data_IF_908506261654
#
_entry.id   IF_908506261654
#
_cell.length_a   1.000
_cell.length_b   1.000
_cell.length_c   1.000
_cell.angle_alpha   90.00
_cell.angle_beta   90.00
_cell.angle_gamma   90.00
#
_symmetry.space_group_name_H-M   'P 1'
#
loop_
_entity.id
_entity.type
_entity.pdbx_description
1 polymer ?
#
# COMPACT_ATOMS: atom_id res chain seq x y z
N UNK A 1 10.17 -33.15 65.58
CA UNK A 1 11.00 -32.65 65.13
C UNK A 1 11.27 -31.34 64.66
N UNK A 2 10.76 -29.90 64.88
CA UNK A 2 11.42 -28.79 65.82
C UNK A 2 12.67 -28.52 64.85
N UNK A 3 13.26 -27.42 64.61
CA UNK A 3 12.33 -26.21 64.50
C UNK A 3 12.56 -24.65 64.00
N UNK A 4 12.00 -24.62 63.40
CA UNK A 4 11.98 -22.69 64.03
C UNK A 4 12.94 -21.38 63.88
N UNK A 5 12.43 -20.21 63.12
CA UNK A 5 13.08 -19.09 63.49
C UNK A 5 13.34 -17.69 61.66
N UNK A 6 12.15 -17.13 61.86
CA UNK A 6 11.77 -16.01 62.47
C UNK A 6 12.63 -14.95 62.75
N UNK A 7 12.92 -13.59 61.84
CA UNK A 7 12.41 -12.29 62.89
C UNK A 7 12.71 -11.44 61.58
N UNK A 8 12.48 -10.34 61.29
CA UNK A 8 11.79 -8.97 61.41
C UNK A 8 12.00 -7.83 62.19
N UNK A 9 11.78 -6.97 61.16
CA UNK A 9 11.38 -5.75 61.80
C UNK A 9 13.14 -4.52 61.55
N UNK A 10 12.99 -3.19 61.25
CA UNK A 10 12.03 -2.27 61.69
C UNK A 10 12.39 -0.84 60.75
N UNK A 11 11.28 -0.23 60.31
CA UNK A 11 11.01 0.88 59.67
C UNK A 11 11.32 2.25 60.75
N UNK A 12 11.69 3.19 60.27
CA UNK A 12 11.49 4.34 60.79
C UNK A 12 11.20 5.80 60.17
N UNK A 13 10.63 6.34 60.28
CA UNK A 13 9.70 8.03 59.60
C UNK A 13 11.30 8.70 59.70
N UNK A 14 10.92 9.97 58.85
CA UNK A 14 11.57 10.96 59.11
C UNK A 14 10.54 12.38 58.03
N UNK A 15 9.76 12.98 58.68
CA UNK A 15 8.80 13.90 57.77
C UNK A 15 9.18 15.04 58.29
N UNK A 16 9.16 16.65 57.22
CA UNK A 16 8.84 17.66 56.86
C UNK A 16 9.64 18.11 56.32
N UNK A 17 9.35 18.95 55.41
CA UNK A 17 7.88 20.09 55.18
C UNK A 17 7.81 21.15 54.47
N UNK A 18 6.56 21.53 53.87
CA UNK A 18 6.35 22.67 52.81
C UNK A 18 7.12 23.45 52.59
N UNK A 19 6.78 23.71 51.05
CA UNK A 19 5.56 25.10 51.01
C UNK A 19 5.28 25.01 49.55
N UNK A 20 3.84 25.68 48.86
CA UNK A 20 3.51 26.01 47.82
C UNK A 20 3.75 27.49 47.55
N UNK A 21 4.34 27.81 46.24
CA UNK A 21 4.17 29.42 45.67
C UNK A 21 4.09 29.40 44.11
N UNK A 22 3.07 29.97 43.63
CA UNK A 22 2.20 30.22 42.23
C UNK A 22 3.13 31.25 41.17
N UNK A 23 2.85 31.07 40.11
CA UNK A 23 3.52 32.28 39.49
C UNK A 23 3.97 33.30 39.23
N UNK A 24 4.34 34.49 38.51
CA UNK A 24 3.39 34.03 36.86
C UNK A 24 4.03 34.78 35.70
N UNK A 25 3.69 34.02 34.47
CA UNK A 25 4.35 34.50 33.02
C UNK A 25 4.71 36.47 33.11
N UNK A 26 5.61 36.78 32.25
CA UNK A 26 5.59 37.67 31.56
C UNK A 26 6.82 37.27 30.26
N UNK A 27 5.84 37.67 28.83
CA UNK A 27 6.42 38.25 27.93
C UNK A 27 6.50 39.73 27.68
N UNK A 28 7.53 40.17 27.03
CA UNK A 28 7.37 40.86 26.13
C UNK A 28 9.07 41.14 24.92
N UNK A 29 7.80 41.74 23.79
CA UNK A 29 8.88 42.48 22.60
C UNK A 29 9.27 41.73 21.55
N UNK A 30 8.24 41.75 20.47
CA UNK A 30 8.00 42.57 19.31
C UNK A 30 8.97 43.23 18.82
N UNK A 31 10.12 42.69 17.20
CA UNK A 31 10.31 43.63 16.52
C UNK A 31 9.11 43.30 15.29
N UNK A 32 9.28 43.65 14.53
CA UNK A 32 8.61 44.08 13.27
C UNK A 32 9.51 43.69 12.17
N UNK A 33 8.92 42.80 11.07
CA UNK A 33 9.82 43.12 9.38
C UNK A 33 8.69 42.85 8.60
N UNK A 34 7.38 43.17 8.46
CA UNK A 34 7.08 43.64 6.50
C UNK A 34 7.90 42.60 6.01
N UNK A 35 6.67 42.03 4.44
CA UNK A 35 5.99 42.73 3.74
C UNK A 35 6.02 41.20 2.79
N UNK A 36 4.52 40.97 2.65
CA UNK A 36 3.72 40.73 0.96
C UNK A 36 4.43 39.34 0.62
N UNK A 37 4.00 38.07 0.28
CA UNK A 37 3.11 37.55 -1.26
C UNK A 37 1.59 37.03 -0.58
N UNK A 38 0.64 37.44 -0.66
CA UNK A 38 -0.28 37.46 -0.72
C UNK A 38 -0.96 36.46 -1.74
N UNK A 39 -0.87 35.12 -1.33
CA UNK A 39 -2.18 33.86 -2.28
C UNK A 39 -3.40 34.41 -2.20
N UNK A 40 -3.98 34.69 -3.36
CA UNK A 40 -5.25 34.84 -3.09
C UNK A 40 -6.03 33.60 -3.26
N UNK A 41 -7.09 33.05 -2.01
CA UNK A 41 -7.79 31.72 -2.26
C UNK A 41 -9.14 32.63 -3.12
N UNK A 42 -9.52 31.97 -4.03
CA UNK A 42 -10.16 32.00 -5.15
C UNK A 42 -11.66 31.14 -4.32
N UNK A 43 -12.53 32.06 -3.18
CA UNK A 43 -14.02 31.70 -2.83
C UNK A 43 -14.47 31.79 -4.19
N UNK A 44 -15.34 30.58 -5.31
CA UNK A 44 -16.13 30.99 -5.81
C UNK A 44 -17.63 30.66 -4.89
N UNK A 45 -18.68 31.85 -5.20
CA UNK A 45 -19.73 31.78 -4.39
C UNK A 45 -20.82 30.98 -4.61
N UNK A 46 -21.09 30.12 -4.34
CA UNK A 46 -22.92 29.25 -4.78
C UNK A 46 -23.79 30.13 -4.34
N UNK A 47 -24.41 30.57 -5.90
CA UNK A 47 -25.56 30.94 -5.95
C UNK A 47 -26.58 30.21 -5.82
N UNK A 48 -27.49 29.54 -5.21
CA UNK A 48 -28.94 28.56 -4.96
C UNK A 48 -29.94 30.05 -5.51
N UNK A 49 -31.04 29.49 -6.29
CA UNK A 49 -32.24 29.45 -6.23
C UNK A 49 -32.51 28.36 -7.23
N UNK A 50 -34.21 28.07 -6.66
CA UNK A 50 -34.95 27.30 -7.74
C UNK A 50 -36.10 27.54 -8.58
N UNK A 51 -36.09 27.20 -9.49
CA UNK A 51 -38.11 26.82 -10.68
C UNK A 51 -38.28 25.93 -11.04
N UNK A 52 -39.39 25.68 -11.25
CA UNK A 52 -39.73 24.51 -11.26
C UNK A 52 -40.08 23.69 -13.03
N UNK A 53 -40.16 22.11 -12.88
CA UNK A 53 -40.91 21.62 -13.59
C UNK A 53 -41.86 22.16 -14.65
N UNK A 54 -41.22 21.74 -16.44
CA UNK A 54 -42.51 21.54 -17.38
C UNK A 54 -41.96 20.57 -18.35
N UNK A 55 -43.09 19.51 -18.50
CA UNK A 55 -42.57 18.23 -19.60
C UNK A 55 -43.23 19.23 -21.18
N UNK A 56 -42.43 18.69 -22.02
CA UNK A 56 -43.21 18.89 -23.88
C UNK A 56 -41.63 19.15 -24.44
N UNK A 57 -42.31 17.86 -25.64
CA UNK A 57 -41.52 17.29 -26.45
C UNK A 57 -41.05 18.59 -27.62
N UNK A 58 -39.79 18.38 -28.55
CA UNK A 58 -39.34 18.57 -29.71
C UNK A 58 -38.15 19.45 -30.61
N UNK A 59 -37.71 18.17 -30.70
CA UNK A 59 -36.14 18.51 -32.15
C UNK A 59 -35.12 19.15 -31.53
N UNK A 60 -34.19 19.29 -31.26
CA UNK A 60 -32.91 18.93 -32.24
C UNK A 60 -31.88 20.52 -32.67
N UNK A 61 -30.83 20.87 -31.80
CA UNK A 61 -30.08 21.48 -32.08
C UNK A 61 -28.99 21.03 -31.07
N UNK A 62 -28.11 21.22 -31.91
CA UNK A 62 -26.35 20.63 -31.37
C UNK A 62 -25.45 22.14 -30.73
N UNK A 63 -25.57 22.39 -29.46
CA UNK A 63 -24.79 23.52 -28.80
C UNK A 63 -24.31 22.73 -27.36
N UNK A 64 -23.40 22.06 -27.53
CA UNK A 64 -22.58 21.51 -26.50
C UNK A 64 -21.12 22.50 -26.96
N UNK A 65 -21.40 23.61 -26.25
CA UNK A 65 -19.79 24.52 -26.26
C UNK A 65 -18.64 23.61 -25.65
N UNK A 66 -17.88 23.78 -26.33
CA UNK A 66 -16.48 23.11 -26.54
C UNK A 66 -15.60 23.91 -24.66
N UNK A 67 -15.39 22.74 -23.91
CA UNK A 67 -14.84 23.03 -22.99
C UNK A 67 -13.52 22.34 -23.49
N UNK A 68 -12.82 23.36 -24.13
CA UNK A 68 -11.06 23.58 -24.56
C UNK A 68 -10.56 23.78 -22.95
N UNK A 69 -10.01 23.08 -22.93
CA UNK A 69 -8.70 22.91 -21.46
C UNK A 69 -7.71 23.29 -22.54
N UNK A 70 -8.17 25.20 -22.67
CA UNK A 70 -6.88 25.76 -23.61
C UNK A 70 -5.80 26.30 -21.97
N UNK A 71 -5.10 25.78 -21.96
CA UNK A 71 -4.20 26.71 -21.12
C UNK A 71 -3.52 26.67 -19.59
N UNK A 72 -3.25 25.03 -19.41
CA UNK A 72 -2.48 24.90 -18.29
C UNK A 72 -1.11 25.98 -18.74
N UNK A 73 -1.06 26.65 -17.90
CA UNK A 73 0.08 27.85 -17.86
C UNK A 73 2.16 26.75 -18.50
N UNK A 74 2.58 27.19 -19.29
CA UNK A 74 3.87 26.40 -19.92
C UNK A 74 4.89 26.33 -18.83
N UNK A 75 4.71 26.26 -17.35
CA UNK A 75 5.78 26.28 -16.33
C UNK A 75 6.81 24.81 -16.94
N UNK A 76 7.96 25.10 -16.92
CA UNK A 76 8.51 23.63 -17.31
C UNK A 76 8.45 22.35 -16.88
N UNK A 77 7.48 21.36 -17.31
CA UNK A 77 7.12 20.12 -16.35
C UNK A 77 8.54 19.92 -16.70
N UNK A 78 9.57 19.54 -15.90
CA UNK A 78 10.42 18.65 -15.98
C UNK A 78 9.78 16.98 -15.05
N UNK A 79 9.55 16.78 -16.24
CA UNK A 79 9.19 15.08 -15.94
C UNK A 79 10.38 14.36 -15.35
N UNK A 80 10.39 14.60 -14.38
CA UNK A 80 11.84 13.53 -13.59
C UNK A 80 11.34 11.94 -14.01
N UNK A 81 11.77 11.06 -14.79
CA UNK A 81 11.93 9.56 -14.56
C UNK A 81 12.34 8.51 -13.79
N UNK A 82 12.49 8.03 -12.67
CA UNK A 82 12.78 7.76 -11.71
C UNK A 82 12.41 6.39 -11.63
N UNK A 83 13.48 5.65 -11.72
CA UNK A 83 14.03 4.42 -11.74
C UNK A 83 14.36 3.27 -10.71
N UNK A 84 14.35 2.15 -10.78
CA UNK A 84 15.84 1.33 -10.02
C UNK A 84 17.09 1.48 -10.72
N UNK A 85 17.91 1.69 -10.06
CA UNK A 85 19.37 1.72 -10.44
C UNK A 85 20.39 0.51 -10.98
N UNK A 86 19.66 -0.90 -10.97
CA UNK A 86 19.99 -1.85 -11.31
C UNK A 86 19.49 -1.90 -12.79
N UNK A 87 18.71 -1.19 -13.35
CA UNK A 87 17.52 -1.16 -14.40
C UNK A 87 18.14 -0.06 -15.26
N UNK A 88 18.71 0.52 -14.79
CA UNK A 88 19.11 1.95 -15.12
C UNK A 88 19.03 2.19 -17.14
N UNK A 89 19.76 1.44 -17.64
CA UNK A 89 20.10 1.02 -19.11
C UNK A 89 18.96 0.84 -19.24
N UNK A 90 17.92 0.03 -18.62
CA UNK A 90 16.54 -0.48 -19.45
C UNK A 90 15.23 -0.25 -19.10
N UNK A 91 15.58 1.60 -18.31
CA UNK A 91 14.32 2.51 -18.15
C UNK A 91 14.80 3.49 -19.08
N UNK A 92 13.64 3.59 -20.13
CA UNK A 92 13.91 4.77 -21.12
C UNK A 92 13.60 6.38 -20.40
N UNK A 93 14.89 7.01 -20.43
CA UNK A 93 14.64 8.34 -20.26
C UNK A 93 14.78 8.33 -18.45
N UNK A 94 15.72 7.64 -17.65
CA UNK A 94 16.20 7.68 -16.38
C UNK A 94 16.89 8.90 -16.09
N UNK A 95 15.92 9.81 -15.17
CA UNK A 95 17.24 11.16 -14.76
C UNK A 95 17.57 10.31 -13.43
N UNK A 96 16.87 9.90 -12.48
CA UNK A 96 17.19 9.61 -11.31
C UNK A 96 17.15 7.82 -10.81
N UNK A 97 18.44 7.21 -10.65
CA UNK A 97 18.13 6.12 -10.25
C UNK A 97 18.82 6.06 -8.88
N UNK A 98 17.67 5.23 -8.22
CA UNK A 98 17.58 4.49 -6.54
C UNK A 98 17.99 3.26 -6.38
N UNK A 99 18.48 2.58 -5.35
CA UNK A 99 18.76 2.01 -4.75
C UNK A 99 17.89 1.34 -3.57
N UNK A 100 17.89 -0.40 -3.17
CA UNK A 100 17.33 -0.61 -2.36
C UNK A 100 17.51 0.24 -0.76
N UNK A 101 16.70 0.59 -0.40
CA UNK A 101 16.90 1.11 0.95
C UNK A 101 17.20 2.35 0.91
N UNK A 102 17.52 3.47 -0.59
CA UNK A 102 16.84 5.19 -0.63
C UNK A 102 15.59 5.61 -0.26
N UNK A 103 16.12 6.55 0.46
CA UNK A 103 14.97 7.49 0.86
C UNK A 103 15.07 8.30 -0.26
N UNK A 104 13.61 9.12 -1.03
CA UNK A 104 13.64 10.01 -1.23
C UNK A 104 11.80 11.01 -1.40
N UNK A 105 11.84 11.86 -1.82
CA UNK A 105 11.25 13.30 -1.36
C UNK A 105 9.89 13.48 -2.52
N UNK A 106 8.93 13.01 -1.97
CA UNK A 106 7.80 13.24 -3.74
C UNK A 106 6.92 14.54 -2.97
N UNK A 107 7.00 15.54 -3.72
CA UNK A 107 6.11 17.03 -3.30
C UNK A 107 5.98 16.75 -1.01
N UNK A 108 7.00 16.85 -0.93
CA UNK A 108 6.89 16.90 0.37
C UNK A 108 6.56 15.57 1.16
N UNK A 109 6.38 14.49 0.37
CA UNK A 109 5.95 13.14 0.94
C UNK A 109 7.57 12.17 0.91
N UNK A 110 8.15 11.62 2.12
CA UNK A 110 9.39 10.68 1.85
C UNK A 110 8.03 9.29 1.45
N UNK A 111 9.47 8.80 0.68
CA UNK A 111 9.50 7.24 -0.35
C UNK A 111 10.11 6.47 0.08
N UNK A 112 10.00 5.37 0.62
CA UNK A 112 11.18 4.53 0.87
C UNK A 112 10.77 3.31 -0.64
N UNK A 113 12.29 3.35 -0.80
CA UNK A 113 12.68 2.16 -1.91
C UNK A 113 13.19 0.75 -1.53
N UNK A 114 12.55 -0.17 -2.08
CA UNK A 114 12.55 -1.73 -1.60
C UNK A 114 12.59 -2.48 -2.91
N UNK A 115 14.19 -2.60 -3.40
CA UNK A 115 14.43 -3.68 -3.82
C UNK A 115 13.25 -5.04 -3.99
N UNK A 116 12.78 -5.12 -5.19
CA UNK A 116 11.48 -6.15 -4.85
C UNK A 116 12.01 -7.50 -5.90
N UNK A 117 12.99 -8.40 -6.20
CA UNK A 117 13.78 -8.81 -7.72
C UNK A 117 12.89 -9.99 -7.45
N UNK A 118 12.21 -10.35 -8.57
CA UNK A 118 11.54 -11.75 -9.03
C UNK A 118 10.99 -12.15 -10.42
N UNK A 119 10.71 -10.99 -10.40
CA UNK A 119 9.74 -10.67 -11.58
C UNK A 119 10.90 -10.17 -12.77
N UNK A 120 11.50 -9.49 -12.52
CA UNK A 120 12.32 -8.81 -13.05
C UNK A 120 13.48 -8.83 -11.80
N UNK A 121 14.82 -8.75 -12.33
CA UNK A 121 16.17 -8.48 -11.26
C UNK A 121 16.40 -7.41 -10.68
N UNK A 122 15.79 -6.41 -11.64
CA UNK A 122 15.96 -5.17 -10.74
C UNK A 122 14.37 -4.24 -10.58
N UNK A 123 13.67 -5.19 -10.05
CA UNK A 123 12.04 -4.89 -10.11
C UNK A 123 12.67 -3.84 -8.35
N UNK A 124 11.79 -2.26 -8.30
CA UNK A 124 11.58 -2.05 -7.01
C UNK A 124 10.13 -1.98 -6.84
N UNK A 125 10.33 -1.68 -5.41
CA UNK A 125 8.70 -0.86 -4.73
C UNK A 125 8.78 0.29 -3.84
N UNK A 126 7.79 1.09 -4.19
CA UNK A 126 7.84 2.38 -3.82
C UNK A 126 6.96 2.40 -2.26
N UNK A 127 7.33 2.67 -1.36
CA UNK A 127 6.59 2.64 -0.12
C UNK A 127 6.13 4.22 0.53
N UNK A 128 5.30 4.01 0.70
CA UNK A 128 4.80 5.69 1.26
C UNK A 128 4.30 5.81 2.66
N UNK A 129 5.11 6.07 3.73
CA UNK A 129 4.46 5.60 5.24
C UNK A 129 3.27 6.52 5.40
N UNK A 130 3.55 7.97 5.01
CA UNK A 130 3.05 8.36 5.66
C UNK A 130 1.72 8.44 4.86
N UNK A 131 1.42 7.95 3.80
CA UNK A 131 -0.05 7.91 3.46
C UNK A 131 0.05 6.05 3.08
N UNK A 132 0.24 5.35 4.25
CA UNK A 132 0.36 4.02 4.04
C UNK A 132 -0.36 3.03 2.73
N UNK A 133 0.82 3.73 1.93
CA UNK A 133 0.83 3.28 0.33
C UNK A 133 1.55 2.56 -0.24
N UNK A 134 1.81 1.29 -0.79
CA UNK A 134 2.72 0.82 -1.44
C UNK A 134 2.39 0.18 -3.21
N UNK A 135 3.20 0.69 -3.88
CA UNK A 135 3.34 0.34 -5.03
C UNK A 135 4.07 -0.31 -5.30
N UNK A 136 3.75 -1.55 -6.03
CA UNK A 136 4.30 -3.01 -5.64
C UNK A 136 4.89 -3.43 -7.39
N UNK A 137 4.56 -3.09 -8.30
CA UNK A 137 4.31 -3.13 -9.86
C UNK A 137 3.89 -4.21 -9.84
N UNK A 138 4.45 -5.78 -10.66
CA UNK A 138 4.46 -6.46 -10.51
C UNK A 138 5.22 -7.88 -9.80
N UNK A 139 5.51 -6.78 -8.36
CA UNK A 139 5.94 -8.22 -7.59
C UNK A 139 4.94 -9.19 -7.03
N UNK A 140 4.09 -8.26 -6.14
CA UNK A 140 2.92 -8.39 -5.41
C UNK A 140 1.45 -7.80 -6.36
N UNK A 141 0.65 -8.60 -6.54
CA UNK A 141 -0.99 -8.78 -6.85
C UNK A 141 -1.95 -9.20 -5.78
N UNK A 142 -2.73 -8.85 -6.14
CA UNK A 142 -3.96 -9.10 -5.21
C UNK A 142 -4.32 -10.89 -5.41
N UNK A 143 -4.14 -11.69 -4.52
CA UNK A 143 -4.26 -12.75 -4.93
C UNK A 143 -3.26 -13.54 -5.44
N UNK A 144 -2.13 -12.86 -5.89
CA UNK A 144 -1.24 -13.22 -6.58
C UNK A 144 0.50 -12.90 -6.62
N UNK A 145 1.96 -13.24 -6.75
CA UNK A 145 2.66 -12.57 -7.38
C UNK A 145 3.00 -12.40 -8.70
N UNK A 146 3.86 -11.86 -9.08
CA UNK A 146 4.40 -12.07 -10.73
C UNK A 146 4.47 -13.24 -10.99
N UNK A 147 4.95 -13.17 -12.27
CA UNK A 147 5.45 -14.45 -13.17
C UNK A 147 6.93 -14.04 -13.13
N UNK A 148 7.46 -15.53 -12.78
CA UNK A 148 8.95 -15.15 -12.03
C UNK A 148 9.92 -14.98 -13.82
N UNK A 149 10.22 -14.28 -14.50
CA UNK A 149 11.00 -14.08 -15.81
C UNK A 149 12.66 -14.27 -16.10
N UNK A 150 12.77 -13.49 -14.89
CA UNK A 150 13.87 -13.53 -14.48
C UNK A 150 14.79 -13.51 -13.32
N UNK A 151 13.91 -13.38 -12.34
CA UNK A 151 14.38 -14.16 -10.65
C UNK A 151 14.17 -15.54 -10.65
N UNK A 152 14.39 -15.58 -8.95
CA UNK A 152 13.81 -17.02 -8.80
C UNK A 152 13.07 -17.23 -7.73
N UNK A 153 12.48 -18.26 -7.29
CA UNK A 153 11.33 -18.47 -6.04
C UNK A 153 12.14 -17.62 -4.94
N UNK A 154 13.14 -17.89 -4.48
CA UNK A 154 13.97 -17.33 -3.03
C UNK A 154 13.85 -16.12 -3.61
N UNK A 155 14.20 -15.21 -4.33
CA UNK A 155 14.36 -14.30 -4.32
C UNK A 155 12.77 -13.07 -4.64
N UNK A 156 11.37 -14.03 -5.02
CA UNK A 156 10.31 -13.73 -5.00
C UNK A 156 9.96 -13.88 -3.50
N UNK A 157 10.23 -14.74 -2.78
CA UNK A 157 9.65 -14.87 -1.88
C UNK A 157 10.19 -13.73 -0.49
N UNK A 158 11.48 -13.72 -0.84
CA UNK A 158 12.14 -12.81 0.22
C UNK A 158 11.89 -10.87 -0.17
N UNK A 159 11.60 -10.84 -1.42
CA UNK A 159 10.64 -9.84 -1.71
C UNK A 159 9.24 -9.96 -1.17
N UNK A 160 8.33 -10.75 -1.27
CA UNK A 160 7.15 -10.81 -0.62
C UNK A 160 7.46 -10.60 0.94
N UNK A 161 8.28 -11.34 1.73
CA UNK A 161 8.37 -10.92 2.63
C UNK A 161 8.72 -9.89 3.30
N UNK A 162 9.55 -9.03 2.81
CA UNK A 162 9.55 -7.59 2.81
C UNK A 162 8.10 -6.83 2.48
N UNK A 163 7.95 -6.82 1.45
CA UNK A 163 6.13 -6.23 1.73
C UNK A 163 5.19 -6.19 2.57
N UNK A 164 5.56 -7.67 2.98
CA UNK A 164 4.55 -8.40 4.41
C UNK A 164 4.69 -7.78 5.82
N UNK A 165 5.98 -7.45 5.84
CA UNK A 165 6.22 -7.21 7.08
C UNK A 165 5.77 -5.60 7.14
N UNK A 166 5.15 -5.03 6.43
CA UNK A 166 4.55 -3.83 6.99
C UNK A 166 3.54 -3.66 7.45
N UNK A 167 2.70 -2.46 7.41
CA UNK A 167 1.38 -2.67 8.38
C UNK A 167 0.15 -2.76 7.71
N UNK A 168 -0.90 -3.88 8.59
CA UNK A 168 -1.72 -4.81 8.02
C UNK A 168 -2.68 -3.50 7.14
N UNK A 169 -2.56 -2.14 8.00
CA UNK A 169 -3.39 -1.19 7.01
C UNK A 169 -2.65 -0.50 5.98
N UNK A 170 -1.81 -1.24 5.78
CA UNK A 170 -1.24 -0.15 4.31
C UNK A 170 -1.69 -0.67 2.79
N UNK A 171 -2.62 0.25 2.62
CA UNK A 171 -2.77 0.04 0.66
C UNK A 171 -1.47 -0.66 -0.17
N UNK A 172 -2.34 -1.72 -1.11
CA UNK A 172 -1.62 -2.12 -2.28
C UNK A 172 -1.72 -1.47 -3.43
N UNK A 173 -1.39 -0.68 -4.04
CA UNK A 173 -1.31 -0.26 -5.50
C UNK A 173 -0.37 -0.91 -5.86
N UNK A 174 -0.63 -2.49 -7.22
CA UNK A 174 -0.34 -3.08 -7.96
C UNK A 174 -0.64 -2.57 -9.27
N UNK A 175 0.51 -3.18 -9.93
CA UNK A 175 0.87 -2.87 -11.92
C UNK A 175 -0.69 -3.45 -13.17
N UNK A 176 -1.72 -4.44 -12.22
CA UNK A 176 -2.49 -5.11 -12.68
C UNK A 176 -3.94 -5.59 -12.32
N UNK A 177 -4.48 -5.18 -13.32
CA UNK A 177 -6.28 -5.72 -12.37
C UNK A 177 -6.16 -7.37 -13.00
N UNK A 178 -5.59 -8.56 -12.14
CA UNK A 178 -5.44 -9.77 -12.43
C UNK A 178 -6.86 -10.01 -11.16
N UNK A 179 -7.02 -9.59 -10.17
CA UNK A 179 -7.39 -9.74 -9.18
C UNK A 179 -8.73 -11.39 -9.16
N UNK A 180 -9.72 -11.27 -10.31
CA UNK A 180 -10.93 -12.20 -10.95
C UNK A 180 -10.28 -13.62 -11.09
N UNK A 181 -9.20 -13.37 -12.08
CA UNK A 181 -8.61 -14.49 -12.21
C UNK A 181 -7.61 -15.08 -11.19
N UNK A 182 -7.14 -13.99 -10.75
CA UNK A 182 -6.08 -14.92 -9.12
C UNK A 182 -7.40 -15.39 -8.89
N UNK A 183 -8.32 -15.15 -8.05
CA UNK A 183 -9.31 -15.74 -7.09
C UNK A 183 -9.58 -16.59 -7.20
N UNK A 184 -9.88 -16.86 -8.35
CA UNK A 184 -10.43 -18.22 -8.92
C UNK A 184 -9.20 -19.75 -8.70
N UNK A 185 -8.19 -19.46 -9.34
CA UNK A 185 -6.49 -19.98 -8.78
C UNK A 185 -6.95 -20.21 -7.33
N UNK A 186 -7.05 -19.09 -6.61
CA UNK A 186 -6.62 -19.18 -5.20
C UNK A 186 -7.71 -20.29 -4.15
N UNK A 187 -8.99 -20.23 -4.72
CA UNK A 187 -10.16 -20.80 -4.89
C UNK A 187 -9.76 -22.39 -5.10
N UNK A 188 -9.49 -22.57 -6.01
CA UNK A 188 -9.02 -24.00 -6.27
C UNK A 188 -8.27 -24.76 -5.60
N UNK A 189 -7.47 -23.76 -4.49
CA UNK A 189 -6.16 -24.95 -3.89
C UNK A 189 -6.55 -24.99 -2.54
N UNK A 190 -7.38 -23.69 -2.34
CA UNK A 190 -8.07 -22.79 -0.69
C UNK A 190 -9.40 -22.76 -0.44
N UNK A 191 -9.94 -23.55 -1.07
CA UNK A 191 -12.09 -23.50 -1.09
C UNK A 191 -12.53 -23.08 0.31
N UNK A 192 -11.98 -23.56 1.36
CA UNK A 192 -12.32 -23.65 2.65
C UNK A 192 -11.77 -22.45 3.72
N UNK A 193 -11.38 -21.28 2.77
CA UNK A 193 -10.86 -20.31 3.46
C UNK A 193 -12.31 -19.03 3.10
N UNK A 194 -13.38 -18.82 4.40
CA UNK A 194 -14.15 -18.19 4.05
C UNK A 194 -13.58 -16.81 3.82
N UNK A 195 -12.66 -16.15 4.60
CA UNK A 195 -12.24 -14.70 3.68
C UNK A 195 -11.85 -14.53 2.48
N UNK A 196 -11.20 -15.49 1.84
CA UNK A 196 -11.07 -15.67 0.77
C UNK A 196 -12.69 -15.88 -0.30
N UNK A 197 -13.71 -16.89 0.31
CA UNK A 197 -14.54 -16.34 -0.73
C UNK A 197 -15.36 -15.20 -0.79
N UNK A 198 -15.51 -14.76 0.82
CA UNK A 198 -16.40 -13.36 0.38
C UNK A 198 -15.31 -12.63 -0.14
N UNK A 199 -13.88 -12.21 0.14
CA UNK A 199 -13.25 -11.65 -1.08
C UNK A 199 -13.40 -11.82 -2.49
N UNK A 200 -13.54 -13.08 -3.06
CA UNK A 200 -13.95 -13.45 -4.23
C UNK A 200 -14.91 -12.90 -5.02
N UNK A 201 -16.53 -13.25 -4.30
CA UNK A 201 -17.24 -12.64 -4.17
C UNK A 201 -17.38 -11.16 -4.47
N UNK A 202 -16.87 -10.28 -3.73
CA UNK A 202 -17.05 -8.81 -3.71
C UNK A 202 -16.34 -8.66 -5.18
N UNK A 203 -14.61 -9.36 -5.19
CA UNK A 203 -13.85 -9.08 -6.45
C UNK A 203 -15.42 -9.04 -7.78
N UNK A 204 -15.69 -10.34 -8.05
CA UNK A 204 -16.54 -11.07 -9.22
C UNK A 204 -17.66 -9.34 -9.43
N UNK A 205 -18.19 -8.79 -8.13
CA UNK A 205 -18.93 -7.92 -7.89
C UNK A 205 -18.82 -6.87 -8.50
N UNK A 206 -17.18 -6.42 -8.35
CA UNK A 206 -16.79 -5.24 -8.43
C UNK A 206 -16.45 -5.40 -9.84
N UNK A 207 -15.40 -6.22 -11.17
CA UNK A 207 -15.41 -6.83 -11.99
C UNK A 207 -16.68 -6.78 -12.97
N UNK A 208 -18.32 -7.05 -12.54
CA UNK A 208 -19.18 -6.84 -13.55
C UNK A 208 -19.20 -5.65 -13.65
N UNK A 209 -19.75 -4.61 -12.29
CA UNK A 209 -19.52 -3.04 -12.68
C UNK A 209 -18.24 -2.62 -12.99
N UNK A 210 -17.19 -3.59 -13.75
CA UNK A 210 -16.42 -2.51 -14.68
C UNK A 210 -15.68 -1.72 -13.42
N UNK A 211 -15.53 -1.72 -12.23
CA UNK A 211 -14.64 -1.28 -11.32
C UNK A 211 -13.48 -1.47 -11.31
N UNK A 212 -12.36 -1.06 -10.60
CA UNK A 212 -11.24 -1.44 -10.10
C UNK A 212 -11.38 -2.61 -8.83
N UNK A 213 -10.22 -3.45 -8.46
CA UNK A 213 -10.40 -4.26 -7.20
C UNK A 213 -9.32 -3.16 -6.23
N UNK A 214 -8.56 -2.49 -6.71
CA UNK A 214 -7.13 -1.61 -6.36
C UNK A 214 -8.00 -0.89 -5.79
N UNK A 215 -6.85 -0.29 -4.88
CA UNK A 215 -5.96 -1.06 -3.87
C UNK A 215 -6.91 -2.30 -2.79
N UNK A 216 -5.69 -3.31 -3.15
CA UNK A 216 -6.13 -4.14 -1.74
C UNK A 216 -5.49 -3.52 -0.36
N UNK A 217 -5.56 -4.23 0.48
CA UNK A 217 -4.85 -4.09 1.77
C UNK A 217 -3.94 -5.15 2.26
N UNK A 218 -2.64 -4.69 2.72
CA UNK A 218 -1.57 -6.00 3.20
C UNK A 218 -2.62 -7.14 4.19
N UNK A 219 -3.45 -6.91 5.23
CA UNK A 219 -4.09 -7.55 5.88
C UNK A 219 -4.96 -8.61 5.19
N UNK A 220 -5.79 -8.26 4.24
CA UNK A 220 -6.30 -8.79 2.92
C UNK A 220 -5.60 -9.95 2.36
N UNK A 221 -4.39 -9.40 2.24
CA UNK A 221 -3.23 -9.99 1.23
C UNK A 221 -2.47 -11.17 2.07
N UNK A 222 -2.41 -10.99 3.28
CA UNK A 222 -2.04 -11.90 4.19
C UNK A 222 -2.83 -13.16 4.97
N UNK A 223 -3.94 -13.02 4.23
CA UNK A 223 -5.35 -13.91 4.94
C UNK A 223 -5.55 -14.42 3.56
N UNK A 224 -5.53 -13.97 2.60
CA UNK A 224 -6.05 -14.56 1.15
C UNK A 224 -5.24 -15.01 -0.07
N UNK A 225 -4.00 -14.14 -0.05
CA UNK A 225 -2.93 -14.42 -0.91
C UNK A 225 -2.14 -15.98 -0.58
N UNK A 226 -2.29 -16.71 -1.87
CA UNK A 226 -1.61 -18.18 -1.20
C UNK A 226 0.10 -17.81 -1.42
N UNK A 227 0.20 -17.17 -2.20
CA UNK A 227 1.94 -16.78 -2.14
C UNK A 227 2.65 -16.16 -1.02
N UNK A 228 1.92 -15.57 -0.29
CA UNK A 228 1.71 -15.23 1.55
C UNK A 228 1.67 -16.41 2.82
N UNK A 229 1.21 -17.55 1.95
CA UNK A 229 0.31 -18.33 2.62
C UNK A 229 0.93 -19.98 2.17
N UNK A 230 2.45 -20.16 2.18
CA UNK A 230 2.76 -20.53 1.29
C UNK A 230 3.44 -22.41 2.46
N UNK A 231 3.24 -21.78 3.90
CA UNK A 231 3.30 -22.89 4.87
C UNK A 231 1.44 -23.40 5.24
N UNK A 232 1.15 -22.92 4.73
CA UNK A 232 -0.19 -23.62 4.89
C UNK A 232 -0.86 -24.87 4.46
N UNK A 233 -1.40 -25.79 5.13
CA UNK A 233 -1.01 -27.19 5.07
C UNK A 233 -2.38 -27.54 4.01
N UNK A 234 -3.57 -26.42 3.88
CA UNK A 234 -4.56 -27.10 2.69
C UNK A 234 -4.24 -27.14 1.37
N UNK A 235 -3.11 -25.61 1.62
CA UNK A 235 -3.10 -25.11 0.20
C UNK A 235 -1.67 -26.18 -0.30
N UNK A 236 -0.48 -26.78 0.76
CA UNK A 236 0.52 -27.38 0.54
C UNK A 236 -0.14 -28.75 0.22
N UNK A 237 -1.41 -29.39 0.85
CA UNK A 237 -2.01 -30.97 0.53
C UNK A 237 -3.09 -30.45 -1.42
N UNK A 238 -3.21 -29.18 -1.67
CA UNK A 238 -4.11 -29.31 -2.24
C UNK A 238 -3.11 -29.32 -3.45
N UNK A 239 -1.85 -29.03 -3.73
CA UNK A 239 -1.04 -29.34 -4.30
C UNK A 239 0.21 -30.47 -4.23
N UNK A 240 0.36 -30.98 -3.37
CA UNK A 240 0.94 -32.26 -3.48
C UNK A 240 2.56 -31.45 -3.00
N UNK A 241 2.50 -31.01 -2.20
CA UNK A 241 3.87 -30.31 -1.88
C UNK A 241 3.98 -31.04 -0.46
N UNK A 242 5.82 -31.42 -0.61
CA UNK A 242 5.83 -31.87 0.62
C UNK A 242 6.02 -31.12 1.97
N UNK A 243 5.67 -31.62 3.21
CA UNK A 243 5.79 -31.37 4.54
C UNK A 243 6.73 -30.81 4.94
N UNK A 244 8.04 -31.50 4.28
CA UNK A 244 9.79 -30.79 3.86
C UNK A 244 9.99 -30.00 3.72
N UNK A 245 9.48 -29.37 2.76
CA UNK A 245 9.48 -28.22 1.64
C UNK A 245 9.81 -27.19 1.97
N UNK A 246 10.74 -26.53 1.60
CA UNK A 246 10.78 -24.80 2.59
C UNK A 246 9.97 -23.87 1.97
N UNK A 247 9.82 -22.85 1.95
CA UNK A 247 9.29 -21.71 1.60
C UNK A 247 9.20 -21.63 0.17
N UNK A 248 10.23 -21.58 -0.41
CA UNK A 248 10.81 -21.39 -1.05
C UNK A 248 10.18 -22.09 -2.81
N UNK A 249 10.58 -23.25 -2.30
CA UNK A 249 9.91 -25.06 -2.72
C UNK A 249 8.70 -24.58 -3.35
N UNK A 250 7.82 -24.54 -1.91
CA UNK A 250 6.61 -24.26 -1.80
C UNK A 250 6.06 -23.23 -3.03
N UNK A 251 6.53 -22.39 -2.89
CA UNK A 251 5.85 -20.71 -3.80
C UNK A 251 6.70 -20.95 -5.07
N UNK A 252 7.54 -21.74 -5.78
CA UNK A 252 8.28 -22.35 -7.01
C UNK A 252 6.67 -23.17 -7.53
N UNK A 253 6.52 -24.34 -6.70
CA UNK A 253 5.03 -25.08 -6.90
C UNK A 253 4.35 -24.72 -6.96
N UNK A 254 3.95 -23.57 -6.05
CA UNK A 254 2.28 -22.42 -6.57
C UNK A 254 2.29 -22.15 -7.90
N UNK A 255 3.64 -21.49 -7.98
CA UNK A 255 3.91 -20.12 -8.81
C UNK A 255 3.74 -21.02 -10.34
N UNK A 256 4.35 -22.19 -10.74
CA UNK A 256 4.12 -23.54 -11.48
C UNK A 256 2.46 -24.28 -11.72
N UNK A 257 1.97 -24.17 -10.65
CA UNK A 257 0.29 -24.50 -10.70
C UNK A 257 -0.04 -23.12 -11.01
N UNK A 258 -0.20 -22.18 -10.73
CA UNK A 258 -0.95 -21.15 -11.42
C UNK A 258 -0.39 -20.68 -12.88
N UNK A 259 0.62 -20.47 -13.18
CA UNK A 259 0.95 -20.31 -14.37
C UNK A 259 0.13 -21.46 -15.22
N UNK A 260 0.21 -22.89 -15.34
CA UNK A 260 -0.69 -23.52 -16.11
C UNK A 260 -2.24 -23.52 -15.76
N UNK A 261 -2.51 -23.27 -14.87
CA UNK A 261 -4.50 -22.88 -14.83
C UNK A 261 -5.13 -22.66 -15.52
N UNK A 262 -5.91 -22.97 -16.03
CA UNK A 262 -6.99 -22.58 -16.83
C UNK A 262 -8.63 -22.20 -16.12
N UNK A 263 -9.10 -21.06 -16.41
CA UNK A 263 -9.69 -20.46 -14.66
C UNK A 263 -10.93 -20.20 -15.52
#
# INVERSE_FOLDING_TARGET
>A
MQAISKVSSAASFLRCSRKLTSQPYVSPCVRQLNLRKGYVCGVMKLFSSPLKTLCGAGKSAPVSRFCSVSNVSSSLQIELVIGSAVDRERIPGIDIALKDGDKWVFAGHEVHVLDTPGHTIGHISFYFPGARAIFTGDTLFSLSCGKLFEGTPEQMLASLQRIVSLPDDTSVYCGHEYTLSNSKFALSIEPTNEVLQSYAAYVAEQRDKKLPTIPTTMKMEKACNPFLRTGNADIRRALGIAEAADEAEALGIIRRAKDNFKA
#
